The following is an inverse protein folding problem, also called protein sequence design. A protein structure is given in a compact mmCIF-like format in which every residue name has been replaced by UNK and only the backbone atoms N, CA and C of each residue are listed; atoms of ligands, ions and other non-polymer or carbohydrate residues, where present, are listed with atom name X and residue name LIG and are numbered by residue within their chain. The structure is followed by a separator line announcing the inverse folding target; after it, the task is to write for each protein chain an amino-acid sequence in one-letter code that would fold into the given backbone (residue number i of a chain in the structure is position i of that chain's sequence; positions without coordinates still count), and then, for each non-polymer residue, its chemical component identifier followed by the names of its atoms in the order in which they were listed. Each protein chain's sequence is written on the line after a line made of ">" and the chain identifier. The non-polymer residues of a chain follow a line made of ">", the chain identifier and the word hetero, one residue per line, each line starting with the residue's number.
data_IF_902373495190
#
_entry.id   IF_902373495190
#
_cell.length_a   1.000
_cell.length_b   1.000
_cell.length_c   1.000
_cell.angle_alpha   90.00
_cell.angle_beta   90.00
_cell.angle_gamma   90.00
#
_symmetry.space_group_name_H-M   'P 1'
#
loop_
_entity.id
_entity.type
_entity.pdbx_description
1 polymer ?
#
# COMPACT_ATOMS: atom_id res chain seq x y z
N UNK A 1 9.28 14.87 4.67
CA UNK A 1 9.49 13.64 3.59
C UNK A 1 9.76 13.89 2.60
N UNK A 2 10.72 14.07 1.56
CA UNK A 2 10.38 13.54 0.32
C UNK A 2 9.41 12.70 -0.07
N UNK A 3 8.26 13.37 -0.88
CA UNK A 3 7.35 12.17 -1.73
C UNK A 3 8.57 11.40 -2.50
N UNK A 4 7.76 10.00 -1.85
CA UNK A 4 8.41 8.78 -2.94
C UNK A 4 8.13 9.07 -4.32
N UNK A 5 9.13 8.54 -5.29
CA UNK A 5 8.94 8.14 -6.53
C UNK A 5 7.91 6.71 -6.92
N UNK A 6 6.24 7.39 -7.91
CA UNK A 6 5.56 6.32 -7.80
C UNK A 6 6.48 5.31 -8.84
N UNK A 7 5.70 4.07 -8.44
CA UNK A 7 5.67 2.65 -9.30
C UNK A 7 4.88 2.99 -10.49
N UNK A 8 5.19 1.96 -11.49
CA UNK A 8 4.10 1.79 -12.58
C UNK A 8 2.98 1.00 -11.78
N UNK A 9 3.22 0.41 -11.09
CA UNK A 9 2.06 -0.25 -9.90
C UNK A 9 1.37 0.15 -8.74
N UNK A 10 1.60 1.28 -9.09
CA UNK A 10 0.44 2.45 -8.08
C UNK A 10 -0.71 2.77 -8.48
N UNK A 11 -1.74 2.53 -7.97
CA UNK A 11 -3.17 2.73 -8.23
C UNK A 11 -3.19 3.92 -8.45
N UNK A 12 -3.91 4.76 -9.36
CA UNK A 12 -4.67 5.78 -10.02
C UNK A 12 -4.99 6.60 -8.87
N UNK A 13 -5.13 7.80 -8.97
CA UNK A 13 -6.17 8.79 -8.11
C UNK A 13 -7.84 7.91 -8.04
N UNK A 14 -7.97 7.45 -9.56
CA UNK A 14 -9.27 7.48 -9.88
C UNK A 14 -9.82 5.88 -9.61
N UNK A 15 -8.76 4.86 -10.36
CA UNK A 15 -9.06 3.81 -9.14
C UNK A 15 -9.16 3.61 -7.68
N UNK A 16 -7.75 4.25 -7.30
CA UNK A 16 -7.73 4.35 -5.75
C UNK A 16 -9.34 4.94 -4.75
N UNK A 17 -10.05 6.08 -5.65
CA UNK A 17 -11.39 6.47 -5.08
C UNK A 17 -12.77 5.09 -5.47
N UNK A 18 -12.30 4.12 -6.51
CA UNK A 18 -13.26 3.19 -6.50
C UNK A 18 -13.09 2.30 -5.44
N UNK A 19 -11.77 1.77 -5.00
CA UNK A 19 -11.22 0.68 -4.32
C UNK A 19 -11.66 0.95 -2.95
N UNK A 20 -11.21 2.51 -2.03
CA UNK A 20 -10.98 2.91 -0.65
C UNK A 20 -12.37 2.48 -0.39
N UNK A 21 -13.34 2.55 -0.55
CA UNK A 21 -14.79 2.24 0.17
C UNK A 21 -14.76 0.90 0.67
N UNK A 22 -14.22 -0.04 -0.06
CA UNK A 22 -14.25 -1.37 0.12
C UNK A 22 -13.01 -1.81 1.02
N UNK A 23 -11.83 -1.24 1.13
CA UNK A 23 -10.86 -1.52 2.06
C UNK A 23 -10.65 -0.74 3.34
N UNK A 24 -11.66 0.56 3.18
CA UNK A 24 -12.20 1.43 4.78
C UNK A 24 -13.02 0.34 5.55
N UNK A 25 -12.67 -0.53 6.17
CA UNK A 25 -13.48 -1.62 6.80
C UNK A 25 -13.16 -0.73 8.69
N UNK A 26 -12.84 0.02 8.81
CA UNK A 26 -12.13 0.93 10.20
C UNK A 26 -11.94 2.20 10.16
N UNK A 27 -11.78 2.66 11.27
CA UNK A 27 -11.80 4.38 11.46
C UNK A 27 -10.26 4.71 10.76
N UNK A 28 -10.03 5.64 10.26
CA UNK A 28 -8.74 6.12 9.93
C UNK A 28 -8.15 6.64 11.25
N UNK A 29 -8.32 6.60 12.34
CA UNK A 29 -7.69 7.12 13.20
C UNK A 29 -7.75 6.01 14.64
N UNK A 30 -7.65 4.47 14.19
CA UNK A 30 -7.91 3.48 14.19
C UNK A 30 -6.51 2.91 15.39
N UNK A 31 -6.04 2.38 16.06
CA UNK A 31 -4.47 2.80 16.72
C UNK A 31 -3.70 1.79 15.52
N UNK A 32 -4.86 0.51 14.65
CA UNK A 32 -4.17 -0.01 14.51
C UNK A 32 -3.83 0.20 13.00
N UNK A 33 -3.94 1.26 12.27
CA UNK A 33 -3.85 2.39 11.24
C UNK A 33 -2.07 2.71 11.29
N UNK A 34 -1.50 2.11 11.72
CA UNK A 34 0.16 2.35 11.61
C UNK A 34 0.23 3.16 9.97
N UNK A 35 -0.09 2.46 8.56
CA UNK A 35 -0.05 2.78 7.52
C UNK A 35 -1.02 3.33 6.89
N UNK A 36 -0.94 4.34 6.24
CA UNK A 36 -1.89 4.58 4.69
C UNK A 36 -2.40 3.32 4.25
N UNK A 37 -3.40 2.94 4.13
CA UNK A 37 -3.81 2.30 3.28
C UNK A 37 -3.28 2.06 1.68
N UNK A 38 -3.31 3.22 1.47
CA UNK A 38 -3.23 3.29 -0.24
C UNK A 38 -1.53 2.82 -0.29
N UNK A 39 -0.96 2.94 0.48
CA UNK A 39 0.44 2.70 0.97
C UNK A 39 0.71 1.17 0.93
N UNK A 40 -0.15 0.53 1.80
CA UNK A 40 -0.55 -0.87 2.03
C UNK A 40 -0.59 -1.81 0.98
N UNK A 41 -2.05 -0.97 0.18
CA UNK A 41 -2.39 -1.51 -1.38
C UNK A 41 -1.41 -1.99 -2.42
N UNK A 42 -0.54 -0.22 -2.41
CA UNK A 42 0.18 -0.13 -3.46
C UNK A 42 1.33 -1.45 -3.38
N UNK A 43 1.90 -1.38 -1.95
CA UNK A 43 3.17 -2.47 -1.18
C UNK A 43 2.29 -4.38 -2.07
N UNK A 44 0.86 -4.26 -1.79
CA UNK A 44 0.79 -5.59 -2.45
C UNK A 44 0.29 -5.91 -3.88
N UNK A 45 0.09 -4.63 -4.86
CA UNK A 45 0.21 -4.46 -6.36
C UNK A 45 1.56 -4.80 -6.40
N UNK A 46 2.54 -4.50 -5.67
CA UNK A 46 4.16 -4.11 -6.23
C UNK A 46 4.40 -5.87 -6.58
N UNK A 47 4.23 -6.28 -5.00
CA UNK A 47 4.30 -7.88 -4.92
C UNK A 47 3.90 -8.68 -5.55
N UNK A 48 2.51 -8.48 -6.10
CA UNK A 48 1.54 -9.30 -6.89
C UNK A 48 2.26 -8.92 -8.43
N UNK A 49 2.32 -7.77 -9.08
CA UNK A 49 3.40 -7.85 -10.24
C UNK A 49 4.79 -8.46 -10.33
N UNK A 50 5.73 -7.96 -9.38
CA UNK A 50 6.67 -8.66 -9.31
C UNK A 50 7.10 -9.96 -9.09
N UNK A 51 6.09 -10.62 -8.31
CA UNK A 51 5.93 -12.62 -8.00
C UNK A 51 7.83 -12.06 -6.69
N UNK A 52 7.88 -10.97 -6.13
CA UNK A 52 8.99 -11.18 -5.71
C UNK A 52 8.64 -11.61 -4.30
N UNK A 53 9.61 -12.36 -3.21
CA UNK A 53 9.37 -12.44 -2.01
C UNK A 53 9.02 -11.04 -1.36
N UNK A 54 8.25 -11.71 -0.45
CA UNK A 54 7.84 -10.29 1.15
C UNK A 54 8.95 -9.78 1.32
N UNK A 55 10.30 -10.62 1.74
CA UNK A 55 11.33 -9.90 1.97
C UNK A 55 12.19 -8.66 1.40
N UNK A 56 11.98 -8.69 -0.04
CA UNK A 56 12.63 -8.26 -1.28
C UNK A 56 11.41 -6.42 -1.33
N UNK A 57 10.53 -6.51 -0.71
CA UNK A 57 9.51 -5.15 -0.81
C UNK A 57 10.77 -4.42 -0.69
N UNK A 58 10.28 -3.36 -1.53
CA UNK A 58 11.23 -1.67 -1.12
C UNK A 58 11.37 -1.28 -0.21
N UNK A 59 12.49 -0.76 0.33
CA UNK A 59 12.13 0.15 1.77
C UNK A 59 11.24 1.54 1.78
N UNK A 60 10.63 2.14 0.82
CA UNK A 60 10.05 2.90 0.49
C UNK A 60 8.34 2.46 0.82
N UNK A 61 8.29 1.37 1.03
CA UNK A 61 6.66 0.65 1.30
C UNK A 61 6.64 0.53 2.80
N UNK A 62 5.59 0.43 3.56
CA UNK A 62 5.16 -0.24 5.00
C UNK A 62 6.08 -1.45 4.86
N UNK A 63 6.70 -1.78 6.27
CA UNK A 63 7.69 -2.82 6.18
C UNK A 63 6.71 -4.21 5.79
N UNK A 64 7.07 -5.30 5.53
CA UNK A 64 6.27 -6.61 4.77
C UNK A 64 6.01 -7.53 5.42
N UNK A 65 5.97 -7.31 7.22
CA UNK A 65 5.38 -7.95 8.26
C UNK A 65 4.19 -6.89 8.15
N UNK A 66 3.82 -5.94 7.74
CA UNK A 66 2.46 -5.11 7.64
C UNK A 66 1.58 -5.25 6.62
N UNK A 67 2.38 -5.95 5.58
CA UNK A 67 1.90 -6.01 3.99
C UNK A 67 1.29 -7.09 4.13
N UNK A 68 2.19 -8.37 4.80
CA UNK A 68 1.41 -9.93 4.68
C UNK A 68 0.48 -10.01 5.55
#
# INVERSE_FOLDING_TARGET
>A
MKPRKPYPTDISDEEWAFAAPYLTLMDAQAPQRKYALRAMFNALRWIARAGAPWRLLPNDFPPWEAVY
#
